data_IF_979603290212
#
_entry.id   IF_979603290212
#
_cell.length_a   1.000
_cell.length_b   1.000
_cell.length_c   1.000
_cell.angle_alpha   90.00
_cell.angle_beta   90.00
_cell.angle_gamma   90.00
#
_symmetry.space_group_name_H-M   'P 1'
#
loop_
_entity.id
_entity.type
_entity.pdbx_description
1 polymer ?
#
# COMPACT_ATOMS: atom_id res chain seq x y z
N UNK A 1 -5.79 16.02 8.24
CA UNK A 1 -5.63 16.80 7.50
C UNK A 1 -6.62 17.25 6.13
N UNK A 2 -5.53 18.37 5.49
CA UNK A 2 -6.41 18.99 4.47
C UNK A 2 -6.85 18.09 3.43
N UNK A 3 -7.74 18.81 2.78
CA UNK A 3 -8.05 17.73 1.14
C UNK A 3 -6.75 17.77 0.07
N UNK A 4 -6.11 18.91 0.14
CA UNK A 4 -5.24 18.88 -0.77
C UNK A 4 -3.90 18.18 -0.38
N UNK A 5 -3.71 17.86 0.81
CA UNK A 5 -2.62 17.49 1.54
C UNK A 5 -3.06 15.50 1.43
N UNK A 6 -4.22 15.55 0.97
CA UNK A 6 -4.52 14.03 0.99
C UNK A 6 -3.53 13.16 0.26
N UNK A 7 -3.27 13.31 -1.04
CA UNK A 7 -2.77 12.45 -1.96
C UNK A 7 -1.18 12.56 -1.60
N UNK A 8 -0.61 13.72 -1.26
CA UNK A 8 1.30 13.41 -0.87
C UNK A 8 1.34 12.76 0.57
N UNK A 9 0.25 13.07 1.76
CA UNK A 9 0.55 12.13 2.66
C UNK A 9 0.68 10.69 2.30
N UNK A 10 -0.82 9.93 1.24
CA UNK A 10 -0.58 8.83 1.13
C UNK A 10 0.13 8.27 0.49
N UNK A 11 0.66 9.34 -0.87
CA UNK A 11 1.89 8.72 -2.01
C UNK A 11 3.14 8.83 -0.83
N UNK A 12 3.80 9.63 0.09
CA UNK A 12 4.90 9.43 0.84
C UNK A 12 4.93 8.22 1.45
N UNK A 13 4.08 7.97 2.21
CA UNK A 13 3.60 6.42 2.80
C UNK A 13 3.45 5.11 1.92
N UNK A 14 2.95 5.69 0.64
CA UNK A 14 3.12 4.39 0.03
C UNK A 14 4.00 4.17 -0.50
N UNK A 15 4.91 5.01 -1.17
CA UNK A 15 5.89 5.17 -1.87
C UNK A 15 6.94 4.39 -1.00
N UNK A 16 7.44 4.82 0.18
CA UNK A 16 8.46 4.24 1.23
C UNK A 16 7.94 2.71 1.50
N UNK A 17 6.47 2.28 1.66
CA UNK A 17 6.84 0.89 1.96
C UNK A 17 7.14 0.05 0.42
N UNK A 18 6.38 0.96 -0.77
CA UNK A 18 6.82 0.24 -2.07
C UNK A 18 8.10 -0.16 -2.81
N UNK A 19 8.89 0.75 -1.99
CA UNK A 19 10.01 1.30 -2.24
C UNK A 19 10.82 -0.13 -1.03
N UNK A 20 10.25 -0.46 -0.19
CA UNK A 20 10.97 -1.62 0.50
C UNK A 20 10.66 -3.33 0.12
N UNK A 21 9.50 -3.07 -0.28
CA UNK A 21 9.10 -3.74 -1.78
C UNK A 21 8.89 -4.35 -2.92
N UNK A 22 9.65 -3.85 -3.37
CA UNK A 22 10.29 -3.84 -4.58
C UNK A 22 11.63 -4.09 -4.88
N UNK A 23 12.01 -5.06 -5.67
CA UNK A 23 13.52 -5.50 -6.36
C UNK A 23 13.76 -4.70 -8.22
N UNK A 24 14.73 -4.68 -8.15
CA UNK A 24 14.86 -4.68 -9.56
C UNK A 24 14.87 -5.92 -10.67
N UNK A 25 14.41 -5.67 -11.63
CA UNK A 25 14.56 -6.85 -12.53
C UNK A 25 15.09 -7.97 -12.76
N UNK A 26 14.28 -9.19 -12.03
CA UNK A 26 14.99 -10.25 -12.07
C UNK A 26 15.59 -11.02 -13.94
N UNK A 27 16.09 -11.18 -14.10
CA UNK A 27 17.29 -12.01 -14.87
C UNK A 27 18.03 -13.52 -14.61
N UNK A 28 16.98 -14.41 -15.10
CA UNK A 28 17.07 -16.02 -14.80
C UNK A 28 17.61 -16.43 -16.03
N UNK A 29 18.98 -17.08 -15.76
CA UNK A 29 19.88 -18.04 -16.02
C UNK A 29 19.81 -19.15 -16.06
N UNK A 30 19.11 -19.92 -15.54
CA UNK A 30 18.39 -21.40 -15.34
C UNK A 30 17.20 -21.43 -14.61
N UNK A 31 16.37 -22.18 -13.64
CA UNK A 31 15.15 -22.14 -13.34
C UNK A 31 15.37 -21.53 -12.21
N UNK A 32 16.59 -21.84 -11.20
CA UNK A 32 17.25 -22.00 -9.77
C UNK A 32 18.20 -20.37 -9.83
N UNK A 33 18.95 -19.85 -10.99
CA UNK A 33 19.75 -18.94 -11.22
C UNK A 33 19.26 -17.85 -11.44
N UNK A 34 19.49 -16.64 -10.67
CA UNK A 34 19.05 -15.30 -11.39
C UNK A 34 20.02 -13.88 -11.00
N UNK A 35 20.09 -13.22 -11.38
CA UNK A 35 20.52 -12.11 -10.76
C UNK A 35 19.55 -10.81 -10.70
N UNK A 36 19.65 -9.98 -9.97
CA UNK A 36 18.61 -8.88 -9.81
C UNK A 36 19.05 -7.68 -9.83
N UNK A 37 18.75 -6.58 -11.11
CA UNK A 37 19.02 -5.79 -11.12
C UNK A 37 18.91 -4.36 -9.78
N UNK A 38 19.85 -3.37 -10.06
CA UNK A 38 19.30 -2.34 -9.00
C UNK A 38 18.24 -1.63 -9.30
N UNK A 39 17.43 -1.19 -8.25
CA UNK A 39 16.68 -0.28 -8.01
C UNK A 39 16.77 1.12 -8.43
N UNK A 40 16.81 1.96 -9.04
CA UNK A 40 16.71 3.30 -8.97
C UNK A 40 15.61 4.05 -8.38
N UNK A 41 15.49 5.26 -8.17
CA UNK A 41 15.07 5.85 -7.11
C UNK A 41 15.20 7.83 -7.31
N UNK A 42 14.30 8.14 -7.09
CA UNK A 42 13.95 9.64 -7.28
C UNK A 42 13.55 10.16 -6.11
N UNK A 43 13.64 11.53 -5.79
CA UNK A 43 13.15 12.37 -4.48
C UNK A 43 12.14 13.15 -5.11
N UNK A 44 10.91 13.28 -4.32
CA UNK A 44 9.47 14.12 -4.70
C UNK A 44 9.40 14.88 -3.95
N UNK A 45 9.52 16.25 -3.87
CA UNK A 45 8.91 17.15 -3.14
C UNK A 45 7.39 17.31 -3.16
N UNK A 46 6.93 17.94 -1.98
CA UNK A 46 5.75 17.75 -2.15
C UNK A 46 5.28 19.66 -2.18
N UNK A 47 4.11 19.33 -2.96
CA UNK A 47 3.68 21.56 -2.53
C UNK A 47 2.23 21.69 -1.53
N UNK A 48 1.92 21.12 -1.12
CA UNK A 48 0.75 21.33 -0.62
C UNK A 48 1.17 20.91 1.37
N UNK A 49 3.32 20.22 1.16
CA UNK A 49 3.38 19.84 2.59
C UNK A 49 5.05 20.17 2.14
N UNK A 50 5.39 20.53 3.48
CA UNK A 50 7.03 21.02 3.20
C UNK A 50 8.09 19.75 3.58
N UNK A 51 7.98 18.60 2.93
CA UNK A 51 8.31 17.26 3.02
C UNK A 51 8.58 16.94 1.36
N UNK A 52 9.57 16.39 1.57
CA UNK A 52 10.44 15.15 0.44
C UNK A 52 10.51 13.55 0.69
N UNK A 53 9.89 12.66 -0.14
CA UNK A 53 9.54 11.60 -0.08
C UNK A 53 10.44 10.88 -1.12
N UNK A 54 11.09 9.51 -0.93
CA UNK A 54 11.92 8.97 -1.70
C UNK A 54 10.82 7.56 -2.57
N UNK A 55 10.69 7.39 -3.92
CA UNK A 55 10.33 6.66 -4.64
C UNK A 55 11.18 5.81 -5.70
N UNK A 56 10.71 4.75 -6.00
CA UNK A 56 11.47 3.32 -6.78
C UNK A 56 11.33 4.80 -8.27
N UNK A 57 12.21 4.70 -8.98
CA UNK A 57 12.09 5.56 -10.55
C UNK A 57 11.65 4.17 -10.90
N UNK A 58 9.95 4.61 -10.91
CA UNK A 58 9.20 3.96 -12.42
C UNK A 58 7.88 4.84 -12.27
N UNK A 59 7.81 4.92 -13.80
CA UNK A 59 6.56 6.11 -14.14
C UNK A 59 5.32 5.27 -14.11
N UNK A 60 5.46 3.66 -14.40
CA UNK A 60 4.29 3.19 -14.86
C UNK A 60 3.72 2.80 -13.19
N UNK A 61 4.82 2.43 -11.89
CA UNK A 61 4.35 2.00 -10.56
C UNK A 61 3.89 3.71 -10.06
N UNK A 62 4.66 4.83 -10.07
CA UNK A 62 4.00 5.87 -9.49
C UNK A 62 2.77 6.41 -10.11
N UNK A 63 2.19 6.23 -12.15
CA UNK A 63 1.45 6.55 -11.97
C UNK A 63 0.54 5.51 -11.75
N UNK A 64 0.42 4.21 -11.27
CA UNK A 64 -0.89 3.92 -11.02
C UNK A 64 -1.11 4.02 -9.63
N UNK A 65 -0.12 4.40 -8.77
CA UNK A 65 -0.35 4.43 -7.32
C UNK A 65 -0.98 6.15 -7.38
N UNK A 66 -0.38 7.14 -8.14
CA UNK A 66 -1.02 8.25 -8.18
C UNK A 66 -2.71 7.91 -8.62
N UNK A 67 -2.85 7.35 -9.50
CA UNK A 67 -4.47 7.07 -9.73
C UNK A 67 -5.19 6.31 -8.77
N UNK A 68 -4.82 5.66 -8.43
CA UNK A 68 -5.45 4.77 -6.99
C UNK A 68 -5.57 6.34 -5.69
N UNK A 69 -4.79 6.42 -5.64
CA UNK A 69 -4.41 7.43 -4.64
C UNK A 69 -5.60 8.85 -4.54
N UNK A 70 -5.56 9.76 -5.94
CA UNK A 70 -6.56 10.77 -6.81
C UNK A 70 -7.88 10.36 -6.34
N UNK A 71 -8.14 8.51 -6.98
CA UNK A 71 -9.40 8.63 -6.68
C UNK A 71 -9.88 8.16 -5.30
N UNK A 72 -9.44 7.80 -4.19
CA UNK A 72 -9.54 8.14 -3.01
C UNK A 72 -9.66 9.28 -2.42
N UNK A 73 -9.23 10.58 -3.00
CA UNK A 73 -8.75 11.64 -2.56
C UNK A 73 -10.19 12.15 -2.92
N UNK A 74 -10.34 12.39 -4.22
CA UNK A 74 -12.08 13.20 -4.77
C UNK A 74 -13.26 11.86 -4.30
N UNK A 75 -13.26 10.53 -3.76
CA UNK A 75 -13.95 9.91 -2.76
C UNK A 75 -14.39 10.28 -1.65
N UNK A 76 -13.09 11.01 -0.54
CA UNK A 76 -13.21 10.99 0.30
C UNK A 76 -13.46 13.00 0.59
N UNK A 77 -13.20 13.85 -0.13
CA UNK A 77 -13.73 15.08 -0.73
C UNK A 77 -15.31 14.81 -0.86
N UNK A 78 -15.54 14.30 -2.00
CA UNK A 78 -16.71 14.10 -2.08
C UNK A 78 -17.81 13.68 -0.78
N UNK A 79 -17.05 12.88 -0.54
CA UNK A 79 -18.19 12.08 1.26
C UNK A 79 -18.30 13.86 2.21
N UNK A 80 -17.43 14.65 1.78
CA UNK A 80 -17.69 16.04 2.75
C UNK A 80 -18.50 16.82 2.96
N UNK A 81 -19.54 16.97 1.48
CA UNK A 81 -20.85 17.79 1.97
C UNK A 81 -21.87 17.13 2.80
N UNK A 82 -21.69 15.45 3.71
CA UNK A 82 -22.17 14.77 4.13
C UNK A 82 -22.44 14.25 5.09
N UNK A 83 -21.13 14.42 5.73
CA UNK A 83 -20.45 14.21 7.09
C UNK A 83 -19.30 15.30 8.03
N UNK A 84 -20.10 16.19 8.79
CA UNK A 84 -19.20 16.94 10.08
C UNK A 84 -17.41 16.65 10.08
N UNK A 85 -17.23 15.02 9.73
CA UNK A 85 -15.69 15.05 9.34
C UNK A 85 -16.12 13.87 8.50
N UNK A 86 -15.09 13.97 7.39
CA UNK A 86 -14.92 12.91 6.19
C UNK A 86 -14.01 11.69 6.88
N UNK A 87 -14.50 10.73 6.69
CA UNK A 87 -12.92 10.09 7.11
C UNK A 87 -13.21 8.63 6.24
N UNK A 88 -12.04 8.04 6.21
CA UNK A 88 -12.26 6.97 5.26
C UNK A 88 -10.34 6.66 5.54
N UNK A 89 -10.40 5.32 4.88
CA UNK A 89 -9.18 4.39 4.85
C UNK A 89 -8.77 3.99 3.21
N UNK A 90 -7.76 3.94 2.97
CA UNK A 90 -6.97 3.35 1.85
C UNK A 90 -5.97 2.58 1.93
N UNK A 91 -5.64 0.64 1.79
CA UNK A 91 -4.89 0.04 2.30
C UNK A 91 -4.08 -0.24 0.78
N UNK A 92 -2.88 -0.55 1.06
CA UNK A 92 -1.62 -1.10 0.19
C UNK A 92 -1.59 -2.74 0.89
N UNK A 93 -2.29 -3.85 -0.20
CA UNK A 93 -2.25 -5.03 0.25
C UNK A 93 -1.32 -6.12 -0.37
N UNK A 94 -0.02 -6.88 0.06
CA UNK A 94 1.02 -7.79 -0.83
C UNK A 94 0.12 -8.75 -0.64
N UNK A 95 0.44 -9.80 -1.56
CA UNK A 95 -0.20 -11.21 -1.98
C UNK A 95 0.31 -11.95 -2.58
N UNK A 96 0.28 -13.33 -2.04
CA UNK A 96 0.73 -14.10 -3.38
C UNK A 96 -0.06 -15.03 -4.03
N UNK A 97 -0.09 -15.59 -5.04
CA UNK A 97 -0.85 -16.20 -5.84
C UNK A 97 -0.44 -17.70 -5.50
N UNK A 98 -1.73 -18.63 -4.77
CA UNK A 98 -1.47 -19.65 -4.81
C UNK A 98 -1.72 -20.54 -6.18
N UNK A 99 -0.42 -21.45 -6.56
CA UNK A 99 -1.16 -22.51 -7.83
C UNK A 99 -2.28 -22.75 -7.80
N UNK A 100 -3.47 -22.95 -8.29
CA UNK A 100 -4.70 -23.49 -8.50
C UNK A 100 -4.31 -24.74 -9.66
N UNK A 101 -4.88 -25.70 -8.95
CA UNK A 101 -5.26 -26.69 -10.04
C UNK A 101 -6.95 -26.61 -10.68
N UNK A 102 -6.89 -26.72 -12.28
CA UNK A 102 -7.93 -26.34 -13.26
C UNK A 102 -8.87 -27.01 -12.38
N UNK A 103 -10.49 -26.90 -12.07
CA UNK A 103 -11.18 -25.63 -12.72
C UNK A 103 -11.20 -24.36 -11.86
N UNK A 104 -10.38 -24.50 -10.50
CA UNK A 104 -9.95 -23.39 -9.61
C UNK A 104 -9.04 -22.31 -10.49
N UNK A 105 -9.67 -21.06 -9.73
CA UNK A 105 -8.70 -19.49 -10.32
C UNK A 105 -7.42 -19.68 -8.94
N UNK A 106 -6.54 -19.33 -9.04
CA UNK A 106 -5.56 -18.93 -8.65
C UNK A 106 -5.95 -18.44 -7.06
N UNK A 107 -5.62 -18.55 -6.09
CA UNK A 107 -5.72 -18.30 -4.82
C UNK A 107 -5.05 -16.50 -4.37
N UNK A 108 -5.58 -15.19 -4.09
CA UNK A 108 -4.29 -14.56 -3.27
C UNK A 108 -4.53 -14.25 -2.26
N UNK A 109 -3.23 -14.73 -1.58
CA UNK A 109 -3.44 -14.86 -0.15
C UNK A 109 -2.39 -13.43 0.10
N UNK A 110 -2.66 -12.80 0.70
CA UNK A 110 -2.41 -11.59 1.70
C UNK A 110 -1.67 -12.23 2.70
N UNK A 111 -0.48 -11.37 2.59
CA UNK A 111 0.77 -11.89 3.65
C UNK A 111 1.26 -10.51 4.27
N UNK A 112 0.42 -9.49 3.90
CA UNK A 112 1.28 -7.60 4.54
C UNK A 112 0.13 -7.13 4.10
N UNK A 113 -0.35 -5.65 4.71
CA UNK A 113 -1.26 -4.87 4.48
C UNK A 113 -1.07 -3.52 5.32
N UNK A 114 -0.73 -2.60 4.67
CA UNK A 114 -0.63 -1.51 5.13
C UNK A 114 -1.90 -0.56 5.17
N UNK A 115 -2.46 0.17 5.60
CA UNK A 115 -3.85 0.91 5.99
C UNK A 115 -3.44 2.14 6.32
N UNK A 116 -3.88 3.63 5.77
CA UNK A 116 -3.85 4.47 6.14
C UNK A 116 -5.16 4.84 6.35
N UNK A 117 -5.35 6.02 7.64
CA UNK A 117 -6.81 6.40 7.84
C UNK A 117 -6.38 7.46 7.42
N UNK A 118 -7.45 8.41 6.50
CA UNK A 118 -7.47 9.75 6.40
C UNK A 118 -9.08 10.07 7.38
N UNK A 119 -8.34 11.61 7.86
CA UNK A 119 -9.39 11.94 8.40
C UNK A 119 -9.50 13.42 7.93
N UNK A 120 -9.95 14.64 7.05
CA UNK A 120 -10.22 15.31 6.28
C UNK A 120 -10.81 16.58 7.46
N UNK A 121 -10.00 17.38 7.83
CA UNK A 121 -10.26 18.63 9.12
C UNK A 121 -10.53 19.92 8.31
N UNK A 122 -11.35 20.75 8.21
CA UNK A 122 -11.81 21.71 8.08
C UNK A 122 -11.00 22.70 9.39
N UNK A 123 -10.15 23.29 8.43
CA UNK A 123 -9.17 24.62 9.51
C UNK A 123 -9.99 25.88 9.76
N UNK A 124 -11.68 26.21 9.70
CA UNK A 124 -12.37 27.18 10.18
C UNK A 124 -12.36 26.92 11.54
N UNK A 125 -12.12 25.76 12.11
CA UNK A 125 -12.24 25.31 13.54
C UNK A 125 -11.24 25.74 14.02
N UNK A 126 -11.02 26.50 14.94
CA UNK A 126 -9.95 26.76 16.02
C UNK A 126 -9.54 25.62 17.29
N UNK A 127 -8.94 24.61 16.62
CA UNK A 127 -7.94 23.26 17.46
C UNK A 127 -6.47 23.41 17.35
N UNK A 128 -5.94 22.85 18.28
CA UNK A 128 -4.64 22.68 18.06
C UNK A 128 -4.27 20.86 17.36
N UNK A 129 -4.17 21.95 15.50
CA UNK A 129 -3.72 20.35 14.84
C UNK A 129 -2.54 20.14 14.55
N UNK A 130 -2.08 19.38 14.98
CA UNK A 130 -0.69 18.62 14.98
C UNK A 130 0.04 18.71 13.88
N UNK A 131 1.12 18.81 13.38
CA UNK A 131 1.82 19.18 12.39
C UNK A 131 1.41 17.94 11.11
N UNK A 132 0.86 18.29 10.25
CA UNK A 132 0.86 16.85 8.97
C UNK A 132 2.37 16.68 9.43
N UNK A 133 3.12 17.35 8.70
CA UNK A 133 4.63 17.01 8.62
C UNK A 133 5.47 16.34 9.90
N UNK A 134 5.44 16.46 11.18
CA UNK A 134 5.74 15.69 12.28
C UNK A 134 5.02 14.93 12.58
N UNK A 135 4.12 14.50 11.92
CA UNK A 135 2.89 13.04 11.66
C UNK A 135 3.66 12.28 11.15
N UNK A 136 3.41 12.89 9.63
CA UNK A 136 4.27 11.89 8.43
C UNK A 136 5.55 11.72 8.86
N UNK A 137 6.38 12.34 9.70
CA UNK A 137 8.03 12.38 9.88
C UNK A 137 7.78 10.71 10.79
N UNK A 138 7.17 11.05 12.43
CA UNK A 138 6.98 9.68 12.73
C UNK A 138 6.23 8.47 12.14
N UNK A 139 5.58 8.80 11.07
CA UNK A 139 4.76 7.33 10.47
C UNK A 139 5.84 6.54 9.45
N UNK A 140 6.92 7.74 8.82
CA UNK A 140 8.18 7.59 7.69
C UNK A 140 9.00 6.45 9.17
N UNK A 141 9.22 7.20 10.23
CA UNK A 141 9.97 6.12 10.90
C UNK A 141 9.87 5.13 11.51
N UNK A 142 8.55 5.42 11.76
CA UNK A 142 7.74 3.54 12.11
C UNK A 142 8.05 2.42 10.92
N UNK A 143 7.58 3.26 9.49
CA UNK A 143 7.69 2.04 8.97
C UNK A 143 9.03 1.52 8.52
N UNK A 144 9.77 2.76 8.97
CA UNK A 144 11.58 1.87 8.67
C UNK A 144 11.63 1.06 9.64
N UNK A 145 11.31 1.74 11.21
CA UNK A 145 11.34 -0.08 12.17
C UNK A 145 10.55 -1.00 11.98
N UNK A 146 9.42 -0.88 11.53
CA UNK A 146 8.56 -2.18 11.28
C UNK A 146 8.72 -3.10 10.27
N UNK A 147 9.19 -2.64 9.09
CA UNK A 147 8.92 -3.05 7.92
C UNK A 147 9.99 -4.41 7.25
N UNK A 148 10.90 -4.35 7.89
CA UNK A 148 11.66 -5.98 8.63
C UNK A 148 11.30 -6.69 9.60
N UNK A 149 10.82 -6.32 10.84
CA UNK A 149 10.98 -7.22 12.53
C UNK A 149 9.68 -8.05 12.32
N UNK A 150 10.36 -9.27 12.20
CA UNK A 150 9.56 -10.36 13.10
C UNK A 150 8.58 -10.39 11.37
N UNK A 151 8.28 -10.32 10.36
CA UNK A 151 7.31 -10.94 9.63
C UNK A 151 7.88 -11.76 8.43
N UNK A 152 6.86 -12.20 7.82
CA UNK A 152 6.97 -13.64 6.86
C UNK A 152 7.23 -12.69 5.64
N UNK A 153 8.22 -12.64 5.00
CA UNK A 153 8.26 -12.11 3.61
C UNK A 153 8.41 -13.76 2.30
N UNK A 154 8.03 -13.66 1.50
CA UNK A 154 7.96 -14.82 0.57
C UNK A 154 9.56 -14.48 0.18
N UNK A 155 9.45 -15.95 -0.07
CA UNK A 155 10.79 -16.98 -0.28
C UNK A 155 10.87 -16.42 -1.47
N UNK A 156 12.57 -16.26 -2.23
CA UNK A 156 12.64 -15.68 -3.84
C UNK A 156 12.16 -17.29 -4.67
N UNK A 157 11.59 -16.82 -5.60
CA UNK A 157 10.74 -17.94 -6.44
C UNK A 157 11.93 -18.37 -7.65
N UNK A 158 11.30 -19.51 -8.19
CA UNK A 158 12.05 -20.52 -9.40
C UNK A 158 11.64 -19.07 -10.68
N UNK A 159 12.38 -19.17 -12.11
CA UNK A 159 11.76 -18.51 -12.77
C UNK A 159 10.54 -19.05 -12.75
N UNK A 160 10.07 -19.97 -12.75
CA UNK A 160 8.23 -20.33 -13.31
C UNK A 160 6.95 -20.32 -12.24
N UNK A 161 7.97 -19.58 -11.31
CA UNK A 161 7.11 -19.64 -9.75
C UNK A 161 6.68 -17.76 -9.72
N UNK A 162 8.11 -16.86 -10.40
CA UNK A 162 8.21 -14.99 -10.63
C UNK A 162 6.64 -14.47 -10.63
N UNK A 163 5.78 -15.16 -11.34
CA UNK A 163 4.48 -14.43 -11.24
C UNK A 163 3.69 -14.56 -10.50
N UNK A 164 3.46 -15.50 -9.36
CA UNK A 164 2.88 -15.96 -8.23
C UNK A 164 3.47 -15.22 -7.57
N UNK A 165 4.64 -14.49 -7.28
CA UNK A 165 5.05 -13.70 -5.91
C UNK A 165 5.12 -12.42 -6.53
N UNK A 166 5.83 -11.73 -7.75
CA UNK A 166 6.20 -10.62 -8.03
C UNK A 166 5.46 -10.28 -9.26
N UNK A 167 5.01 -8.79 -9.16
CA UNK A 167 4.54 -8.01 -10.55
C UNK A 167 5.83 -7.98 -11.46
N UNK A 168 5.21 -8.76 -12.68
CA UNK A 168 6.42 -8.97 -13.79
C UNK A 168 6.36 -8.23 -15.01
N UNK A 169 4.52 -7.43 -15.05
CA UNK A 169 4.60 -6.41 -16.12
C UNK A 169 5.14 -5.15 -15.48
N UNK A 170 6.21 -4.70 -15.07
CA UNK A 170 7.03 -3.83 -15.18
C UNK A 170 8.21 -3.89 -16.11
N UNK A 171 8.57 -2.95 -16.90
CA UNK A 171 9.89 -3.27 -17.52
C UNK A 171 10.93 -2.61 -16.66
N UNK A 172 11.12 -2.24 -15.79
CA UNK A 172 12.05 -1.12 -14.57
C UNK A 172 12.28 -2.04 -13.71
N UNK A 173 11.28 -1.99 -12.79
CA UNK A 173 11.20 -2.59 -11.72
C UNK A 173 10.46 -4.08 -11.58
N UNK A 174 10.70 -4.71 -10.24
CA UNK A 174 9.76 -5.64 -10.22
C UNK A 174 9.23 -5.71 -8.45
N UNK A 175 8.13 -4.92 -8.54
CA UNK A 175 7.05 -5.01 -7.02
C UNK A 175 6.98 -6.67 -6.67
N UNK A 176 6.27 -6.78 -5.32
CA UNK A 176 5.71 -7.98 -4.90
C UNK A 176 4.40 -7.78 -5.84
N UNK A 177 3.40 -8.51 -5.74
CA UNK A 177 2.13 -8.50 -6.01
C UNK A 177 1.33 -7.27 -4.80
N UNK A 178 0.71 -6.51 -5.63
CA UNK A 178 -0.41 -5.76 -4.85
C UNK A 178 -1.48 -5.30 -5.31
N UNK A 179 -2.06 -5.12 -4.61
CA UNK A 179 -3.58 -4.62 -4.86
C UNK A 179 -3.92 -3.32 -3.98
N UNK A 180 -4.76 -2.16 -3.98
CA UNK A 180 -4.92 -1.07 -3.44
C UNK A 180 -6.64 -1.52 -3.26
N UNK A 181 -6.77 -1.28 -1.76
CA UNK A 181 -8.20 -1.11 -1.21
C UNK A 181 -8.71 -0.12 -0.54
N UNK A 182 -9.92 1.19 -1.22
CA UNK A 182 -10.16 1.74 -1.01
C UNK A 182 -11.79 1.57 0.17
N UNK A 183 -11.77 2.05 1.43
CA UNK A 183 -12.83 2.28 2.21
C UNK A 183 -13.33 3.68 2.71
N UNK A 184 -14.42 4.13 2.35
CA UNK A 184 -15.34 5.47 3.24
C UNK A 184 -15.73 4.78 4.07
N UNK A 185 -16.11 5.67 5.63
CA UNK A 185 -17.01 5.72 6.31
C UNK A 185 -18.92 6.07 6.07
N UNK A 186 -19.19 4.11 6.45
CA UNK A 186 -20.67 4.11 5.96
C UNK A 186 -21.02 3.60 4.23
N UNK A 187 -20.05 3.21 3.73
CA UNK A 187 -19.94 1.95 2.28
C UNK A 187 -19.87 0.61 2.64
N UNK A 188 -20.37 -0.17 2.46
CA UNK A 188 -21.04 -1.44 2.85
C UNK A 188 -18.66 -1.74 2.33
N UNK A 189 -19.21 -2.66 3.01
CA UNK A 189 -17.18 -2.97 2.99
C UNK A 189 -17.04 -4.13 1.98
N UNK A 190 -16.82 -3.91 0.21
CA UNK A 190 -16.69 -5.21 -0.39
C UNK A 190 -15.14 -5.40 -0.43
N UNK A 191 -15.03 -6.36 -0.51
CA UNK A 191 -13.94 -7.36 -0.22
C UNK A 191 -13.31 -7.48 1.55
N UNK A 192 -13.93 -8.26 2.46
CA UNK A 192 -12.91 -9.34 3.08
C UNK A 192 -13.94 -10.21 3.11
N UNK A 193 -12.95 -11.57 2.94
CA UNK A 193 -13.43 -12.98 2.45
C UNK A 193 -13.62 -13.48 3.75
N UNK A 194 -14.80 -13.82 3.38
CA UNK A 194 -15.37 -14.87 4.78
C UNK A 194 -14.52 -15.45 5.41
N UNK A 195 -12.95 -15.74 5.44
CA UNK A 195 -12.19 -16.24 6.19
C UNK A 195 -11.80 -15.86 7.49
N UNK A 196 -11.60 -14.40 7.70
CA UNK A 196 -10.75 -14.43 8.54
C UNK A 196 -12.03 -14.39 10.45
N UNK A 197 -13.04 -14.04 10.09
CA UNK A 197 -14.11 -13.91 11.11
C UNK A 197 -14.47 -15.54 11.87
N UNK A 198 -13.97 -16.07 11.31
CA UNK A 198 -14.36 -17.80 12.37
C UNK A 198 -13.02 -18.51 12.77
N UNK A 199 -12.31 -17.24 13.80
CA UNK A 199 -11.18 -17.96 14.70
C UNK A 199 -11.00 -16.88 15.83
N UNK A 200 -11.78 -16.59 16.62
CA UNK A 200 -11.92 -15.46 17.88
C UNK A 200 -13.54 -16.01 18.62
N UNK A 201 -13.83 -16.97 18.61
CA UNK A 201 -15.57 -17.21 19.47
C UNK A 201 -15.50 -18.33 19.91
N UNK A 202 -14.55 -19.35 20.00
CA UNK A 202 -14.70 -20.85 20.61
C UNK A 202 -13.53 -20.57 21.44
N UNK A 203 -12.98 -19.78 22.29
CA UNK A 203 -12.60 -20.11 23.41
C UNK A 203 -12.56 -18.80 24.56
N UNK A 204 -13.34 -19.40 24.77
CA UNK A 204 -13.87 -18.96 26.98
C UNK A 204 -15.10 -19.31 26.94
N UNK A 205 -15.39 -20.71 27.24
CA UNK A 205 -16.48 -21.03 28.03
C UNK A 205 -16.18 -22.50 28.71
N UNK A 206 -15.79 -22.25 30.07
CA UNK A 206 -15.49 -22.69 30.76
C UNK A 206 -14.23 -22.33 32.11
#
# INVERSE_FOLDING_TARGET
MEGRQVDEVIASIFHTVLFHRSCGKFTYNSEESYSIRTVSYVDVDCDFIDFTYVCCDSEALASRIKREISDFSELLRGAAPSTASPHGSISLEFFQKRRARWPFQPECVPWEVWTVCCELVDRSLPGEHESVVEMLQDKIVFITEIINRHEYVPKMPSRSDVDLIFDTSYSDIQPYLFKIHKSLAGAPSTSVGNTVRKLIRDTLAL
#
